data_IF_417368072170
#
_entry.id   IF_417368072170
#
_cell.length_a   1.000
_cell.length_b   1.000
_cell.length_c   1.000
_cell.angle_alpha   90.00
_cell.angle_beta   90.00
_cell.angle_gamma   90.00
#
_symmetry.space_group_name_H-M   'P 1'
#
loop_
_entity.id
_entity.type
_entity.pdbx_description
1 polymer ?
#
# COMPACT_ATOMS: atom_id res chain seq x y z
N UNK A 1 -11.09 0.31 16.11
CA UNK A 1 -12.18 -1.14 15.00
C UNK A 1 -13.77 -1.00 16.10
N UNK A 2 -14.71 -0.98 15.77
CA UNK A 2 -15.85 -1.02 16.82
C UNK A 2 -16.39 -2.61 17.06
N UNK A 3 -16.09 -2.50 18.58
CA UNK A 3 -16.53 -4.57 18.99
C UNK A 3 -18.02 -4.06 19.24
N UNK A 4 -18.21 -5.74 18.73
CA UNK A 4 -19.65 -5.57 19.29
C UNK A 4 -20.20 -6.31 20.75
N UNK A 5 -21.65 -6.55 21.20
CA UNK A 5 -21.77 -6.74 22.14
C UNK A 5 -21.06 -7.66 23.28
N UNK A 6 -20.87 -8.77 22.03
CA UNK A 6 -20.10 -10.38 22.30
C UNK A 6 -18.70 -9.67 22.43
N UNK A 7 -17.91 -8.55 22.53
CA UNK A 7 -16.59 -8.68 22.52
C UNK A 7 -15.83 -9.04 20.74
N UNK A 8 -16.87 -9.28 19.70
CA UNK A 8 -15.75 -9.49 18.69
C UNK A 8 -15.40 -7.94 18.13
N UNK A 9 -14.06 -8.05 17.09
CA UNK A 9 -13.19 -7.04 16.97
C UNK A 9 -14.45 -7.09 15.26
N UNK A 10 -15.15 -6.10 14.83
CA UNK A 10 -15.53 -5.78 13.63
C UNK A 10 -14.72 -4.89 12.71
N UNK A 11 -14.92 -5.05 11.78
CA UNK A 11 -14.32 -4.24 10.13
C UNK A 11 -14.75 -2.86 10.26
N UNK A 12 -15.26 -2.33 11.10
CA UNK A 12 -15.99 -0.93 11.46
C UNK A 12 -14.73 -0.37 12.40
N UNK A 13 -14.47 1.15 11.73
CA UNK A 13 -13.83 2.12 12.15
C UNK A 13 -13.89 3.24 12.50
N UNK A 14 -14.51 4.29 13.73
CA UNK A 14 -14.73 5.68 13.56
C UNK A 14 -13.35 6.08 13.57
N UNK A 15 -13.85 7.48 13.00
CA UNK A 15 -12.75 8.52 12.92
C UNK A 15 -12.02 9.10 14.18
N UNK A 16 -10.61 9.16 14.70
CA UNK A 16 -10.49 9.39 15.30
C UNK A 16 -9.36 10.27 15.35
N UNK A 17 -8.67 11.39 15.90
CA UNK A 17 -7.64 12.22 16.04
C UNK A 17 -6.73 11.63 16.46
N UNK A 18 -5.44 11.80 16.10
CA UNK A 18 -4.00 11.06 16.36
C UNK A 18 -3.62 11.37 17.04
N UNK A 19 -3.40 10.58 18.69
CA UNK A 19 -2.81 10.96 19.93
C UNK A 19 -1.26 10.38 19.93
N UNK A 20 -1.22 11.24 20.97
CA UNK A 20 0.33 10.40 21.38
C UNK A 20 0.67 9.20 21.57
N UNK A 21 -0.61 8.75 21.99
CA UNK A 21 -0.14 7.28 22.61
C UNK A 21 -1.15 6.52 21.60
N UNK A 22 -0.48 4.80 20.92
CA UNK A 22 -0.64 4.29 20.23
C UNK A 22 -2.38 3.62 20.29
N UNK A 23 -3.24 3.31 19.66
CA UNK A 23 -4.24 2.51 20.18
C UNK A 23 -3.93 1.24 21.06
N UNK A 24 -5.07 0.74 21.74
CA UNK A 24 -4.55 -0.70 21.97
C UNK A 24 -5.67 -1.60 21.15
N UNK A 25 -6.24 -1.39 20.64
CA UNK A 25 -7.47 -1.88 19.14
C UNK A 25 -6.83 -1.66 18.36
N UNK A 26 -7.33 -2.22 16.98
CA UNK A 26 -6.87 -2.35 15.16
C UNK A 26 -7.32 -1.68 15.20
N UNK A 27 -6.45 -0.46 14.14
CA UNK A 27 -6.43 1.29 13.87
C UNK A 27 -6.22 1.10 12.59
N UNK A 28 -6.19 1.94 11.67
CA UNK A 28 -5.38 2.00 10.22
C UNK A 28 -5.23 3.85 10.24
N UNK A 29 -4.36 4.39 9.34
CA UNK A 29 -4.05 5.62 9.56
C UNK A 29 -4.99 5.62 7.48
N UNK A 30 -5.45 6.73 7.29
CA UNK A 30 -5.93 7.27 6.20
C UNK A 30 -4.48 8.01 5.30
N UNK A 31 -4.51 6.97 3.98
CA UNK A 31 -3.43 7.99 3.03
C UNK A 31 -3.42 8.67 2.39
N UNK A 32 -4.59 9.15 1.84
CA UNK A 32 -4.64 10.75 1.44
C UNK A 32 -5.44 12.22 2.84
N UNK A 33 -4.70 13.35 3.02
CA UNK A 33 -5.70 14.36 3.62
C UNK A 33 -6.85 14.77 3.08
N UNK A 34 -7.62 15.75 3.91
CA UNK A 34 -8.57 16.26 3.39
C UNK A 34 -8.71 16.89 1.69
N UNK A 35 -7.48 17.48 1.60
CA UNK A 35 -7.26 17.52 0.22
C UNK A 35 -7.38 16.82 -1.14
N UNK A 36 -7.99 15.29 -0.53
CA UNK A 36 -7.66 14.21 -1.57
C UNK A 36 -6.37 13.97 -1.82
N UNK A 37 -5.40 14.57 -1.66
CA UNK A 37 -4.02 14.07 -1.82
C UNK A 37 -3.49 13.07 -0.87
N UNK A 38 -2.82 12.21 -1.57
CA UNK A 38 -1.94 11.43 -0.87
C UNK A 38 -0.86 12.00 -0.05
N UNK A 39 -0.37 11.37 0.72
CA UNK A 39 0.90 11.85 1.32
C UNK A 39 1.69 10.54 2.11
N UNK A 40 0.80 9.22 2.05
CA UNK A 40 1.30 7.69 2.08
C UNK A 40 1.03 7.17 1.08
N UNK A 41 1.91 6.23 0.23
CA UNK A 41 1.53 4.97 -0.22
C UNK A 41 1.41 3.50 1.01
N UNK A 42 0.49 2.93 0.81
CA UNK A 42 0.52 1.98 1.65
C UNK A 42 0.27 0.63 0.62
N UNK A 43 0.95 0.00 -0.35
CA UNK A 43 0.83 -1.37 -0.75
C UNK A 43 -0.28 -2.30 -0.22
N UNK A 44 -1.08 -2.73 0.06
CA UNK A 44 -1.37 -4.15 0.90
C UNK A 44 -1.70 -4.70 0.29
N UNK A 45 -0.63 -5.72 0.41
CA UNK A 45 -0.88 -7.09 -1.04
C UNK A 45 -1.13 -8.78 0.50
N UNK A 46 -2.37 -8.77 -0.12
CA UNK A 46 -3.35 -9.55 0.59
C UNK A 46 -2.70 -11.88 0.47
N UNK A 47 -2.03 -11.77 1.12
CA UNK A 47 -2.50 -13.60 1.08
C UNK A 47 -3.19 -14.09 0.64
N UNK A 48 -4.74 -14.25 1.21
CA UNK A 48 -5.55 -14.94 0.12
C UNK A 48 -5.45 -16.62 0.52
N UNK A 49 -5.12 -17.18 1.66
CA UNK A 49 -4.10 -18.40 1.77
C UNK A 49 -2.74 -18.56 1.17
N UNK A 50 -2.43 -18.24 0.55
CA UNK A 50 -1.13 -17.96 -0.11
C UNK A 50 0.24 -17.21 0.63
N UNK A 51 0.71 -17.12 1.77
CA UNK A 51 1.69 -16.29 1.99
C UNK A 51 2.93 -15.77 0.97
N UNK A 52 3.05 -16.86 0.39
CA UNK A 52 4.43 -16.85 -0.48
C UNK A 52 3.86 -16.00 -1.69
N UNK A 53 2.62 -16.00 -2.01
CA UNK A 53 2.32 -15.08 -3.19
C UNK A 53 2.55 -13.52 -2.89
N UNK A 54 1.76 -13.05 -1.72
CA UNK A 54 2.28 -11.64 -0.83
C UNK A 54 3.76 -11.68 -0.87
N UNK A 55 4.55 -12.39 -0.32
CA UNK A 55 5.52 -12.15 -0.34
C UNK A 55 6.52 -11.94 -1.49
N UNK A 56 6.34 -12.89 -2.34
CA UNK A 56 6.70 -12.41 -4.25
C UNK A 56 6.39 -11.25 -4.69
N UNK A 57 4.98 -10.40 -4.31
CA UNK A 57 4.48 -9.61 -4.97
C UNK A 57 5.29 -8.30 -4.28
N UNK A 58 5.37 -8.54 -2.65
CA UNK A 58 6.47 -7.78 -1.83
C UNK A 58 7.65 -7.64 -2.19
N UNK A 59 8.23 -8.87 -2.67
CA UNK A 59 9.72 -8.66 -2.89
C UNK A 59 10.07 -7.92 -4.63
N UNK A 60 9.06 -8.14 -5.41
CA UNK A 60 9.20 -7.46 -7.12
C UNK A 60 8.90 -5.92 -6.82
N UNK A 61 7.39 -5.51 -5.84
CA UNK A 61 7.44 -4.17 -5.82
C UNK A 61 8.60 -3.41 -5.09
N UNK A 62 9.09 -4.09 -3.88
CA UNK A 62 10.58 -3.59 -3.23
C UNK A 62 11.59 -3.07 -3.81
N UNK A 63 12.12 -4.23 -5.01
CA UNK A 63 12.72 -3.66 -6.55
C UNK A 63 12.36 -2.30 -7.06
N UNK A 64 11.01 -2.10 -7.57
CA UNK A 64 10.88 -1.25 -8.73
C UNK A 64 10.39 -0.16 -7.42
N UNK A 65 10.19 -0.18 -6.22
CA UNK A 65 10.42 1.16 -5.50
C UNK A 65 11.93 1.77 -4.98
N UNK A 66 12.80 0.61 -5.41
CA UNK A 66 14.25 0.71 -4.91
C UNK A 66 15.11 1.83 -6.36
N UNK A 67 14.25 0.52 -7.30
CA UNK A 67 15.21 1.63 -9.18
C UNK A 67 14.84 2.83 -9.31
N UNK A 68 13.29 3.32 -8.25
CA UNK A 68 13.39 4.24 -8.32
C UNK A 68 13.86 5.84 -7.27
N UNK A 69 14.30 4.97 -6.56
CA UNK A 69 14.99 5.71 -5.31
C UNK A 69 13.87 5.87 -3.95
N UNK A 70 12.56 5.35 -4.31
CA UNK A 70 11.74 5.43 -3.30
C UNK A 70 12.27 4.93 -1.79
N UNK A 71 12.32 5.09 -0.74
CA UNK A 71 12.35 4.61 0.77
C UNK A 71 11.62 3.97 1.06
N UNK A 72 11.28 2.55 1.23
CA UNK A 72 10.07 2.11 1.84
C UNK A 72 10.15 1.46 3.34
N UNK A 73 8.74 1.19 3.99
CA UNK A 73 9.19 0.11 4.87
C UNK A 73 8.61 -1.15 4.62
N UNK A 74 8.70 -2.21 4.77
CA UNK A 74 8.56 -3.25 4.13
C UNK A 74 8.15 -4.09 5.86
N UNK A 75 6.21 -4.40 5.91
CA UNK A 75 5.79 -4.99 7.24
C UNK A 75 5.27 -6.65 6.68
N UNK A 76 5.09 -7.33 7.20
CA UNK A 76 3.90 -8.18 7.74
C UNK A 76 2.61 -7.67 8.09
N UNK A 77 1.54 -7.91 7.41
CA UNK A 77 0.18 -7.40 7.48
C UNK A 77 0.10 -7.72 9.38
N UNK A 78 -0.09 -8.93 9.49
CA UNK A 78 -0.43 -9.85 10.63
C UNK A 78 0.09 -11.42 10.33
N UNK A 79 -1.11 -11.87 11.46
CA UNK A 79 -0.69 -13.68 11.32
C UNK A 79 -1.04 -13.89 10.14
N UNK A 80 -1.92 -13.40 9.24
CA UNK A 80 -2.29 -14.12 8.25
C UNK A 80 -0.76 -14.03 6.93
N UNK A 81 -0.02 -13.49 7.30
CA UNK A 81 0.83 -13.61 6.16
C UNK A 81 0.80 -12.26 4.77
N UNK A 82 0.05 -11.76 4.92
CA UNK A 82 -0.03 -10.37 3.93
C UNK A 82 0.86 -9.75 4.03
N UNK A 83 1.23 -8.86 3.42
CA UNK A 83 2.57 -7.75 3.39
C UNK A 83 2.30 -5.93 3.09
N UNK A 84 2.67 -5.38 4.09
CA UNK A 84 2.47 -3.94 3.52
C UNK A 84 3.81 -3.54 2.62
N UNK A 85 3.64 -2.48 2.09
CA UNK A 85 5.10 -1.77 1.64
C UNK A 85 4.54 -0.16 1.76
N UNK A 86 4.94 0.49 2.70
CA UNK A 86 4.74 1.68 2.94
C UNK A 86 5.86 2.95 2.66
N UNK A 87 5.51 3.80 2.10
CA UNK A 87 6.11 4.84 1.70
C UNK A 87 6.02 6.15 2.08
N UNK A 88 6.28 6.98 2.70
CA UNK A 88 6.06 8.27 3.42
C UNK A 88 6.80 9.55 1.80
N UNK A 89 5.13 10.16 1.71
CA UNK A 89 5.55 11.53 0.29
C UNK A 89 6.16 12.54 1.75
N UNK A 90 7.15 13.13 1.30
CA UNK A 90 8.02 14.78 1.13
C UNK A 90 6.67 15.48 0.51
N UNK A 91 6.15 15.13 -0.53
CA UNK A 91 5.18 15.95 -0.97
C UNK A 91 3.79 15.41 -1.31
N UNK A 92 2.76 15.66 -1.69
CA UNK A 92 1.25 15.34 -1.53
C UNK A 92 1.36 14.71 -3.16
N UNK A 93 0.89 13.63 -3.52
CA UNK A 93 0.52 13.08 -5.04
C UNK A 93 -0.87 12.92 -4.67
N UNK A 94 -1.43 13.72 -6.37
CA UNK A 94 -2.77 13.73 -6.79
C UNK A 94 -3.83 12.23 -6.52
N UNK A 95 -4.80 12.38 -6.59
CA UNK A 95 -5.34 10.45 -6.57
C UNK A 95 -5.35 10.12 -7.62
N UNK A 96 -5.16 10.57 -8.96
CA UNK A 96 -5.19 10.37 -10.51
C UNK A 96 -4.13 9.12 -10.70
N UNK A 97 -2.84 9.90 -10.09
CA UNK A 97 -1.61 9.44 -10.06
C UNK A 97 -1.51 8.14 -9.72
N UNK A 98 -1.92 8.19 -8.38
CA UNK A 98 -2.10 7.23 -7.47
C UNK A 98 -3.19 6.17 -8.05
N UNK A 99 -3.86 6.17 -7.86
CA UNK A 99 -5.08 5.32 -8.33
C UNK A 99 -4.67 4.73 -10.09
N UNK A 100 -3.79 5.43 -11.00
CA UNK A 100 -3.24 4.61 -11.88
C UNK A 100 -1.90 3.95 -11.63
N UNK A 101 -1.23 4.09 -10.67
CA UNK A 101 0.24 3.64 -10.28
C UNK A 101 -0.59 2.12 -9.77
N UNK A 102 -1.58 2.53 -8.95
CA UNK A 102 -2.21 0.95 -8.34
C UNK A 102 -2.75 0.13 -9.64
N UNK A 103 -3.59 0.31 -10.20
CA UNK A 103 -4.04 -0.25 -11.29
C UNK A 103 -2.72 -0.73 -12.06
N UNK A 104 -1.78 -0.01 -12.38
CA UNK A 104 -0.54 -0.89 -13.42
C UNK A 104 0.05 -1.89 -12.40
N UNK A 105 0.30 -1.26 -11.20
CA UNK A 105 1.35 -2.50 -9.97
C UNK A 105 0.54 -3.55 -10.06
N UNK A 106 -0.45 -3.68 -9.85
CA UNK A 106 -1.78 -5.34 -9.78
C UNK A 106 -1.71 -5.84 -10.85
N UNK A 107 -1.28 -5.77 -12.09
CA UNK A 107 -0.55 -6.65 -13.15
C UNK A 107 0.51 -7.45 -12.82
N UNK A 108 1.41 -6.38 -12.53
CA UNK A 108 2.67 -6.97 -11.80
C UNK A 108 2.47 -7.67 -10.28
N UNK A 109 1.87 -7.41 -9.41
CA UNK A 109 1.46 -7.47 -7.99
C UNK A 109 -0.08 -8.28 -7.96
N UNK A 110 -0.46 -9.26 -8.23
CA UNK A 110 -2.05 -10.02 -8.55
C UNK A 110 -2.21 -10.12 -6.93
N UNK A 111 -1.46 -9.91 -5.91
CA UNK A 111 -2.30 -10.17 -4.48
C UNK A 111 -2.51 -8.83 -3.75
N UNK A 112 -2.05 -7.94 -4.93
CA UNK A 112 -2.61 -6.00 -4.28
C UNK A 112 -4.07 -6.07 -3.84
N UNK A 113 -4.01 -5.21 -3.05
CA UNK A 113 -5.55 -4.72 -3.09
C UNK A 113 -5.45 -3.40 -3.47
N UNK A 114 -6.68 -3.28 -4.48
CA UNK A 114 -6.87 -1.58 -4.89
C UNK A 114 -7.42 -0.83 -4.33
N UNK A 115 -8.11 -1.24 -3.07
CA UNK A 115 -8.89 -0.34 -2.44
C UNK A 115 -8.31 1.08 -1.66
N UNK A 116 -6.99 0.80 -0.95
CA UNK A 116 -6.94 1.81 0.01
C UNK A 116 -6.06 3.28 -1.15
N UNK A 117 -5.66 2.41 -2.40
CA UNK A 117 -4.75 3.31 -3.44
C UNK A 117 -5.71 3.94 -4.09
N UNK A 118 -6.80 3.29 -4.40
CA UNK A 118 -7.81 3.88 -5.29
C UNK A 118 -8.87 4.86 -4.73
N UNK A 119 -8.75 4.84 -3.22
CA UNK A 119 -10.16 5.70 -2.82
C UNK A 119 -9.45 6.87 -1.95
N UNK A 120 -9.29 8.01 -2.75
CA UNK A 120 -8.66 8.88 -1.94
C UNK A 120 -9.81 9.56 -0.49
N UNK A 121 -11.09 8.91 0.01
CA UNK A 121 -11.56 9.76 0.74
C UNK A 121 -11.70 8.71 1.86
N UNK A 122 -11.91 7.48 1.81
CA UNK A 122 -11.60 6.57 3.35
C UNK A 122 -10.57 5.27 2.87
N UNK A 123 -9.74 5.48 1.65
CA UNK A 123 -8.43 4.38 1.69
C UNK A 123 -7.66 4.75 3.19
N UNK A 124 -7.53 3.43 3.13
CA UNK A 124 -6.94 3.45 4.77
C UNK A 124 -5.95 2.01 4.91
N UNK A 125 -5.07 1.68 5.73
CA UNK A 125 -4.23 0.62 5.79
C UNK A 125 -3.98 0.73 7.36
N UNK A 126 -3.48 -0.43 7.98
CA UNK A 126 -3.08 -0.98 9.45
C UNK A 126 -1.43 -0.67 9.02
N UNK A 127 -1.28 0.38 10.36
CA UNK A 127 0.43 1.08 9.96
C UNK A 127 1.27 0.10 10.84
N UNK A 128 2.50 0.06 10.42
CA UNK A 128 3.96 -0.21 11.49
C UNK A 128 3.29 -0.24 12.56
N UNK A 129 3.49 -1.65 13.68
CA UNK A 129 3.27 -1.80 14.69
C UNK A 129 1.64 -1.72 15.80
N UNK A 130 0.25 -1.56 14.18
CA UNK A 130 -0.45 -1.52 14.90
C UNK A 130 -1.24 -2.95 15.14
N UNK A 131 -1.89 -3.00 15.85
CA UNK A 131 -2.53 -4.62 16.60
C UNK A 131 -3.34 -4.86 15.21
N UNK A 132 -3.61 -5.93 15.13
CA UNK A 132 -4.47 -7.24 14.04
C UNK A 132 -5.47 -7.58 14.89
N UNK A 133 -6.63 -7.39 13.90
CA UNK A 133 -8.01 -8.33 14.49
C UNK A 133 -8.41 -9.33 14.65
N UNK A 134 -7.08 -10.43 14.24
CA UNK A 134 -7.03 -11.81 14.00
C UNK A 134 -5.65 -12.20 14.88
N UNK A 135 -5.51 -10.85 15.89
CA UNK A 135 -4.36 -11.44 16.95
C UNK A 135 -3.08 -10.66 16.25
N UNK A 136 -2.07 -10.24 16.97
CA UNK A 136 -0.32 -9.81 16.98
C UNK A 136 -0.82 -8.55 15.97
N UNK A 137 0.44 -8.48 15.34
CA UNK A 137 0.52 -6.62 15.28
C UNK A 137 1.30 -6.60 13.84
N UNK A 138 0.93 -5.86 13.55
CA UNK A 138 1.77 -5.27 11.79
C UNK A 138 3.81 -5.04 12.36
N UNK A 139 4.35 -5.87 11.80
CA UNK A 139 5.75 -6.44 12.24
C UNK A 139 6.53 -5.71 10.93
N UNK A 140 7.68 -4.43 11.45
CA UNK A 140 8.51 -4.47 10.10
C UNK A 140 9.59 -5.34 9.74
N UNK A 141 9.86 -6.11 9.04
CA UNK A 141 9.79 -6.71 8.09
C UNK A 141 11.78 -5.99 7.96
N UNK A 142 11.48 -4.95 6.84
CA UNK A 142 12.94 -4.19 6.84
C UNK A 142 12.68 -2.59 6.56
N UNK A 143 13.83 -1.58 6.04
CA UNK A 143 13.39 -0.64 6.04
C UNK A 143 13.32 0.09 7.12
N UNK A 144 13.40 1.48 7.72
CA UNK A 144 13.39 2.38 8.46
C UNK A 144 12.57 3.20 8.78
N UNK A 145 11.80 2.66 10.13
CA UNK A 145 10.54 4.37 10.00
C UNK A 145 10.58 5.75 10.32
N UNK A 146 12.09 5.67 9.85
CA UNK A 146 12.20 7.56 9.93
C UNK A 146 12.01 7.71 8.36
N UNK A 147 11.61 6.87 6.96
CA UNK A 147 11.64 7.29 6.33
C UNK A 147 9.90 7.44 5.54
N UNK A 148 9.04 7.34 6.94
CA UNK A 148 7.58 7.54 7.36
C UNK A 148 7.90 8.74 8.04
N UNK A 149 8.63 9.11 9.41
CA UNK A 149 8.33 10.27 9.98
C UNK A 149 9.10 11.34 9.41
N UNK A 150 10.32 11.02 8.65
CA UNK A 150 11.16 12.32 7.63
C UNK A 150 11.34 11.82 6.54
N UNK A 151 9.49 12.11 5.66
CA UNK A 151 9.18 11.36 4.30
C UNK A 151 10.47 12.07 3.48
N UNK A 152 11.47 11.59 2.37
CA UNK A 152 11.91 12.27 1.20
C UNK A 152 11.53 12.35 -0.04
N UNK A 153 10.94 11.04 -0.03
CA UNK A 153 10.27 10.79 -1.18
C UNK A 153 9.69 11.93 -2.14
N UNK A 154 9.52 12.23 -3.59
CA UNK A 154 9.01 13.06 -3.99
C UNK A 154 8.25 12.69 -5.24
N UNK A 155 7.05 13.84 -5.68
CA UNK A 155 6.14 13.16 -6.43
C UNK A 155 6.57 12.91 -7.57
N UNK A 156 7.57 13.67 -8.57
CA UNK A 156 8.67 13.47 -9.15
C UNK A 156 9.01 11.40 -9.78
N UNK A 157 9.29 11.22 -8.76
CA UNK A 157 10.12 9.78 -7.91
C UNK A 157 8.44 8.69 -7.95
N UNK A 158 7.50 9.55 -7.76
CA UNK A 158 6.18 8.29 -7.98
C UNK A 158 5.87 8.51 -9.37
N UNK A 159 5.96 9.88 -9.98
CA UNK A 159 5.77 9.50 -11.36
C UNK A 159 6.56 8.32 -12.11
N UNK A 160 7.81 8.64 -11.59
CA UNK A 160 9.02 7.73 -12.45
C UNK A 160 8.49 6.38 -12.21
N UNK A 161 7.93 5.82 -10.80
CA UNK A 161 7.47 4.71 -10.59
C UNK A 161 6.45 4.14 -11.44
N UNK A 162 5.25 5.15 -11.43
CA UNK A 162 3.98 5.10 -12.90
C UNK A 162 4.48 4.71 -14.12
N UNK A 163 5.55 5.04 -14.35
CA UNK A 163 6.39 5.27 -16.53
C UNK A 163 6.87 3.87 -15.68
N UNK A 164 8.03 3.53 -14.71
CA UNK A 164 8.43 1.91 -14.97
C UNK A 164 7.93 1.14 -14.87
N UNK A 165 6.26 0.90 -14.10
CA UNK A 165 5.36 -0.06 -14.21
C UNK A 165 5.06 -0.28 -15.41
N UNK A 166 4.19 0.87 -16.42
CA UNK A 166 3.77 1.06 -17.08
C UNK A 166 4.64 0.01 -18.32
N UNK A 167 5.98 0.59 -18.45
CA UNK A 167 6.61 0.11 -19.67
C UNK A 167 6.42 -1.46 -19.48
N UNK A 168 6.95 -1.64 -18.37
CA UNK A 168 7.12 -3.61 -17.58
C UNK A 168 5.48 -4.05 -18.05
N UNK A 169 4.44 -3.53 -17.88
CA UNK A 169 3.44 -4.66 -18.65
C UNK A 169 2.77 -4.10 -20.02
N UNK A 170 3.28 -3.20 -20.83
CA UNK A 170 3.17 -3.15 -21.72
C UNK A 170 3.77 -3.95 -22.97
N UNK A 171 5.30 -4.08 -22.14
CA UNK A 171 6.06 -5.12 -22.68
C UNK A 171 5.79 -6.94 -22.68
N UNK A 172 4.61 -7.25 -21.22
CA UNK A 172 4.12 -8.55 -21.33
C UNK A 172 2.69 -8.56 -21.91
N UNK A 173 2.46 -7.78 -22.29
CA UNK A 173 0.93 -7.80 -23.12
C UNK A 173 1.63 -8.54 -24.60
N UNK A 174 1.07 -9.40 -24.65
CA UNK A 174 1.25 -9.99 -26.30
C UNK A 174 0.88 -9.07 -27.03
N UNK A 175 2.11 -9.04 -28.07
CA UNK A 175 1.92 -7.85 -30.00
C UNK A 175 0.52 -8.50 -30.17
N UNK A 176 -0.45 -6.96 -30.21
CA UNK A 176 -1.57 -7.15 -31.26
C UNK A 176 -1.12 -7.60 -32.36
N UNK A 177 -2.49 -8.30 -33.01
CA UNK A 177 -1.53 -9.27 -34.30
C UNK A 177 -2.24 -7.65 -35.18
N UNK A 178 -0.92 -7.61 -35.99
CA UNK A 178 -1.38 -6.70 -36.95
C UNK A 178 -2.85 -7.07 -38.05
N UNK A 179 -3.74 -6.79 -37.88
CA UNK A 179 -4.77 -7.19 -38.75
C UNK A 179 -3.81 -6.41 -40.45
N UNK A 180 -4.26 -8.02 -41.35
CA UNK A 180 -3.33 -7.81 -42.53
C UNK A 180 -4.21 -7.18 -43.41
N UNK A 181 -5.31 -6.63 -43.05
CA UNK A 181 -6.58 -5.95 -43.78
C UNK A 181 -6.41 -4.47 -43.48
N UNK A 182 -5.30 -3.45 -43.17
CA UNK A 182 -5.27 -2.23 -43.33
C UNK A 182 -4.47 -1.53 -43.93
#
# INVERSE_FOLDING_TARGET
AVVDAYGTVLNDYRDRAIGTAAPERPWAVYLAGPDKRFRLLAFDLDAHGDPAAAARDADVLGGLLRDVGLPYVLCESGPTGGRHLWVGLAESVDAETVATLARLTKHLCPTLDLSPLSNAVTGCVRPPGAPHRAGGHSTVLSGDLDALRAPTATAAQVRALVSLVAGLVDDTEPARPIDPRS
#
